data_IF_609284741949
#
_entry.id   IF_609284741949
#
_cell.length_a   1.000
_cell.length_b   1.000
_cell.length_c   1.000
_cell.angle_alpha   90.00
_cell.angle_beta   90.00
_cell.angle_gamma   90.00
#
_symmetry.space_group_name_H-M   'P 1'
#
loop_
_entity.id
_entity.type
_entity.pdbx_description
1 polymer ?
#
# COMPACT_ATOMS: atom_id res chain seq x y z
N UNK A 1 -6.24 4.53 -10.14
CA UNK A 1 -7.52 3.70 -10.41
C UNK A 1 -8.50 4.37 -9.14
N UNK A 2 -9.97 4.64 -9.34
CA UNK A 2 -10.72 4.54 -8.03
C UNK A 2 -11.18 3.32 -8.47
N UNK A 3 -11.29 2.37 -7.79
CA UNK A 3 -12.02 0.87 -7.18
C UNK A 3 -13.41 0.97 -6.83
N UNK A 4 -14.41 0.31 -7.81
CA UNK A 4 -15.74 0.87 -7.21
C UNK A 4 -16.16 -1.06 -6.62
N UNK A 5 -16.46 -1.44 -5.61
CA UNK A 5 -17.02 -2.78 -5.49
C UNK A 5 -17.67 -3.64 -6.41
N UNK A 6 -17.83 -3.24 -8.11
CA UNK A 6 -18.20 -4.28 -8.83
C UNK A 6 -17.33 -4.68 -9.64
N UNK A 7 -16.19 -3.71 -9.26
CA UNK A 7 -15.07 -3.70 -10.37
C UNK A 7 -14.15 -5.71 -9.82
N UNK A 8 -14.70 -5.58 -8.27
CA UNK A 8 -14.05 -6.77 -7.51
C UNK A 8 -14.89 -7.44 -7.34
N UNK A 9 -16.15 -7.71 -7.74
CA UNK A 9 -17.25 -8.68 -7.17
C UNK A 9 -16.85 -10.35 -8.06
N UNK A 10 -16.44 -10.01 -9.16
CA UNK A 10 -16.02 -11.17 -10.38
C UNK A 10 -14.91 -11.83 -9.49
N UNK A 11 -14.35 -11.33 -8.54
CA UNK A 11 -12.85 -11.64 -8.02
C UNK A 11 -13.05 -12.36 -6.44
N UNK A 12 -14.14 -11.89 -6.22
CA UNK A 12 -14.86 -12.46 -4.74
C UNK A 12 -15.11 -13.94 -4.51
N UNK A 13 -14.28 -14.61 -3.53
CA UNK A 13 -14.71 -15.77 -3.25
C UNK A 13 -15.72 -15.80 -2.47
N UNK A 14 -16.03 -17.25 -1.99
CA UNK A 14 -17.17 -17.55 -1.02
C UNK A 14 -17.16 -16.58 0.19
N UNK A 15 -16.47 -16.54 0.69
CA UNK A 15 -15.97 -16.13 2.55
C UNK A 15 -16.15 -13.91 1.52
N UNK A 16 -16.46 -13.70 0.41
CA UNK A 16 -16.80 -12.56 0.54
C UNK A 16 -15.51 -11.51 0.31
N UNK A 17 -14.72 -12.02 0.22
CA UNK A 17 -12.84 -11.54 0.40
C UNK A 17 -12.47 -11.56 -1.37
N UNK A 18 -11.95 -10.29 -1.84
CA UNK A 18 -11.27 -10.17 -3.26
C UNK A 18 -9.82 -10.59 -2.87
N UNK A 19 -8.85 -11.64 -3.53
CA UNK A 19 -7.42 -12.12 -3.50
C UNK A 19 -6.78 -11.19 -4.61
N UNK A 20 -6.07 -10.61 -3.64
CA UNK A 20 -4.85 -9.85 -4.82
C UNK A 20 -3.77 -10.89 -4.51
N UNK A 21 -3.52 -11.77 -4.10
CA UNK A 21 -2.27 -12.40 -4.05
C UNK A 21 -2.80 -13.96 -4.33
N UNK A 22 -2.21 -15.07 -5.36
CA UNK A 22 -2.52 -16.75 -5.07
C UNK A 22 -2.14 -16.96 -3.87
N UNK A 23 -3.21 -17.97 -2.82
CA UNK A 23 -3.15 -18.81 -2.28
C UNK A 23 -2.52 -19.78 -2.92
N UNK A 24 -1.71 -20.64 -2.21
CA UNK A 24 -0.81 -21.80 -2.84
C UNK A 24 -1.70 -22.63 -2.09
N UNK A 25 -2.21 -23.10 -3.91
CA UNK A 25 -3.21 -24.50 -3.82
C UNK A 25 -4.69 -24.24 -4.05
N UNK A 26 -4.89 -22.73 -4.52
CA UNK A 26 -6.35 -22.34 -4.58
C UNK A 26 -6.61 -22.56 -6.20
N UNK A 27 -8.00 -22.34 -6.01
CA UNK A 27 -8.70 -22.60 -7.87
C UNK A 27 -7.63 -21.49 -8.51
N UNK A 28 -7.44 -20.39 -8.23
CA UNK A 28 -6.53 -19.41 -9.07
C UNK A 28 -4.88 -19.76 -8.94
N UNK A 29 -4.30 -20.04 -10.35
CA UNK A 29 -2.96 -19.68 -10.14
C UNK A 29 -2.14 -18.64 -10.33
N UNK A 30 -1.00 -19.00 -10.14
CA UNK A 30 -0.31 -17.52 -10.38
C UNK A 30 -0.34 -16.75 -11.74
N UNK A 31 -0.50 -17.78 -13.05
CA UNK A 31 -0.66 -17.49 -14.67
C UNK A 31 -1.70 -16.80 -14.88
N UNK A 32 -2.99 -16.67 -13.63
CA UNK A 32 -4.38 -15.89 -14.06
C UNK A 32 -4.61 -14.86 -12.98
N UNK A 33 -3.32 -14.31 -12.55
CA UNK A 33 -3.29 -12.92 -11.97
C UNK A 33 -2.62 -11.64 -12.67
N UNK A 34 -1.73 -12.34 -13.87
CA UNK A 34 -2.02 -10.85 -14.77
C UNK A 34 -2.75 -10.50 -15.73
N UNK A 35 -4.24 -11.50 -15.67
CA UNK A 35 -5.34 -10.95 -15.77
C UNK A 35 -5.98 -10.06 -14.94
N UNK A 36 -6.59 -10.12 -13.63
CA UNK A 36 -6.83 -9.12 -12.83
C UNK A 36 -5.53 -7.75 -12.53
N UNK A 37 -4.52 -8.35 -12.51
CA UNK A 37 -3.83 -6.84 -12.57
C UNK A 37 -4.23 -6.24 -14.07
N UNK A 38 -3.87 -6.81 -15.44
CA UNK A 38 -4.24 -6.41 -16.46
C UNK A 38 -5.87 -5.84 -17.01
N UNK A 39 -6.58 -6.62 -15.84
CA UNK A 39 -8.12 -5.68 -16.26
C UNK A 39 -7.91 -4.29 -15.33
N UNK A 40 -7.25 -4.62 -14.30
CA UNK A 40 -7.52 -3.26 -13.60
C UNK A 40 -6.50 -2.47 -13.89
N UNK A 41 -5.29 -3.00 -14.46
CA UNK A 41 -4.56 -1.79 -15.26
C UNK A 41 -4.87 -1.61 -17.10
N UNK A 42 -5.37 -2.52 -17.84
CA UNK A 42 -6.32 -1.62 -18.63
C UNK A 42 -8.08 -1.08 -18.34
N UNK A 43 -8.41 -1.28 -17.35
CA UNK A 43 -9.65 -0.31 -16.81
C UNK A 43 -9.44 1.08 -16.23
N UNK A 44 -7.87 1.14 -15.87
CA UNK A 44 -7.16 2.05 -15.39
C UNK A 44 -6.50 2.83 -16.94
N UNK A 45 -6.71 2.04 -18.06
CA UNK A 45 -6.23 2.92 -19.08
C UNK A 45 -7.57 3.54 -19.59
N UNK A 46 -9.23 3.23 -19.21
CA UNK A 46 -10.11 3.27 -19.83
C UNK A 46 -10.33 4.80 -18.90
N UNK A 47 -10.43 6.12 -19.61
CA UNK A 47 -10.87 7.83 -18.66
C UNK A 47 -12.01 7.53 -18.75
N UNK A 48 -11.92 8.56 -17.15
CA UNK A 48 -12.88 9.42 -16.99
C UNK A 48 -14.30 9.20 -16.25
N UNK A 49 -14.34 9.41 -14.72
CA UNK A 49 -15.34 10.32 -14.44
C UNK A 49 -14.35 11.24 -13.17
N UNK A 50 -14.37 12.84 -13.01
CA UNK A 50 -15.40 13.77 -13.29
C UNK A 50 -14.96 14.66 -13.65
N UNK A 51 -15.44 15.58 -14.65
CA UNK A 51 -16.38 17.18 -14.04
C UNK A 51 -15.56 18.32 -15.18
N UNK A 52 -14.53 18.30 -15.76
CA UNK A 52 -14.04 19.24 -16.09
C UNK A 52 -13.25 19.00 -17.78
N UNK A 53 -13.22 17.66 -18.22
CA UNK A 53 -13.15 17.07 -19.58
C UNK A 53 -11.33 17.49 -20.16
N UNK A 54 -10.91 17.88 -18.54
CA UNK A 54 -8.87 17.56 -19.33
C UNK A 54 -9.01 16.47 -18.33
N UNK A 55 -7.77 15.33 -19.04
CA UNK A 55 -7.35 14.00 -18.58
C UNK A 55 -5.89 14.34 -17.95
N UNK A 56 -6.29 13.21 -16.85
CA UNK A 56 -5.07 12.65 -15.91
C UNK A 56 -5.46 10.92 -16.01
N UNK A 57 -4.65 10.43 -17.16
CA UNK A 57 -4.50 9.23 -16.55
C UNK A 57 -3.48 8.16 -15.98
N UNK A 58 -3.65 7.05 -15.68
CA UNK A 58 -2.89 6.56 -14.96
C UNK A 58 -1.93 7.17 -13.61
N UNK A 59 -1.76 6.58 -12.39
CA UNK A 59 -0.97 7.24 -11.38
C UNK A 59 0.34 6.79 -11.81
N UNK A 60 1.44 7.63 -12.85
CA UNK A 60 2.43 7.82 -13.08
C UNK A 60 2.82 9.05 -12.06
N UNK A 61 4.22 9.27 -12.09
CA UNK A 61 5.03 9.86 -11.29
C UNK A 61 4.08 11.44 -11.13
N UNK A 62 3.83 12.07 -11.88
CA UNK A 62 2.88 12.97 -12.09
C UNK A 62 2.04 13.46 -11.27
N UNK A 63 1.15 12.16 -10.84
CA UNK A 63 0.54 12.31 -9.40
C UNK A 63 0.86 12.49 -8.21
N UNK A 64 1.51 11.75 -7.78
CA UNK A 64 2.13 11.72 -6.24
C UNK A 64 2.82 13.24 -6.73
N UNK A 65 3.31 14.17 -7.11
CA UNK A 65 3.68 15.66 -7.63
C UNK A 65 2.05 16.09 -7.46
N UNK A 66 1.16 15.73 -8.22
CA UNK A 66 0.06 16.81 -7.67
C UNK A 66 -0.53 16.34 -6.16
N UNK A 67 -0.32 14.83 -5.48
CA UNK A 67 -0.75 14.89 -4.37
C UNK A 67 0.06 15.39 -3.24
N UNK A 68 1.46 15.43 -4.06
CA UNK A 68 2.67 15.98 -2.85
C UNK A 68 2.92 18.00 -2.97
N UNK A 69 1.59 18.36 -3.74
CA UNK A 69 1.66 19.48 -3.45
C UNK A 69 0.86 20.21 -2.49
N UNK A 70 -0.14 18.75 -2.06
CA UNK A 70 -1.01 19.09 -0.58
C UNK A 70 -0.07 18.43 0.32
N UNK A 71 0.91 17.70 0.21
CA UNK A 71 1.10 16.42 0.90
C UNK A 71 2.54 16.40 1.10
N UNK A 72 3.29 17.67 1.71
CA UNK A 72 4.92 18.52 1.79
C UNK A 72 5.55 16.63 1.38
N UNK A 73 6.93 16.86 0.33
CA UNK A 73 7.28 15.64 -0.31
C UNK A 73 8.18 14.78 1.18
N UNK A 74 8.16 13.43 0.11
CA UNK A 74 8.85 11.87 1.16
C UNK A 74 8.09 11.30 1.57
N UNK A 75 7.27 11.37 1.34
CA UNK A 75 6.17 9.92 2.35
C UNK A 75 4.90 10.17 1.93
N UNK A 76 3.78 9.06 1.34
CA UNK A 76 2.76 9.03 1.66
C UNK A 76 1.86 7.85 2.37
N UNK A 77 0.79 8.61 3.23
CA UNK A 77 0.96 7.09 3.88
C UNK A 77 -0.70 6.30 3.44
N UNK A 78 -0.73 4.93 3.33
CA UNK A 78 -2.08 4.40 2.66
C UNK A 78 -2.48 3.27 3.76
N UNK A 79 -3.88 3.61 3.72
CA UNK A 79 -4.57 2.02 4.37
C UNK A 79 -4.31 1.16 3.33
N UNK A 80 -3.81 0.03 3.52
CA UNK A 80 -3.66 -0.59 2.02
C UNK A 80 -3.58 -2.20 2.62
N UNK A 81 -4.50 -2.93 1.32
CA UNK A 81 -4.68 -4.50 1.55
C UNK A 81 -3.80 -4.60 0.12
N UNK A 82 -2.65 -5.75 0.87
CA UNK A 82 -1.44 -6.71 -0.21
C UNK A 82 -2.05 -7.69 -1.09
N UNK A 83 -3.30 -8.46 -0.08
CA UNK A 83 -3.48 -9.72 -0.33
C UNK A 83 -4.59 -10.22 -0.39
N UNK A 84 -5.70 -9.74 0.88
CA UNK A 84 -7.40 -9.80 0.81
C UNK A 84 -7.95 -8.56 1.23
N UNK A 85 -8.87 -8.21 0.21
CA UNK A 85 -9.33 -6.74 0.21
C UNK A 85 -11.40 -7.53 0.31
N UNK A 86 -11.31 -6.82 1.91
CA UNK A 86 -12.96 -6.93 2.46
C UNK A 86 -14.22 -6.21 1.41
N UNK A 87 -15.04 -6.02 2.15
CA UNK A 87 -16.19 -5.01 1.23
C UNK A 87 -15.47 -3.74 1.37
N UNK A 88 -15.02 -3.03 0.61
CA UNK A 88 -14.70 -1.25 0.94
C UNK A 88 -15.67 -0.27 1.25
N UNK A 89 -15.75 0.48 2.22
CA UNK A 89 -16.54 1.68 2.44
C UNK A 89 -16.46 2.81 1.46
N UNK A 90 -17.62 2.66 1.16
CA UNK A 90 -17.94 4.27 -0.32
C UNK A 90 -18.06 5.16 0.23
N UNK A 91 -17.72 5.82 1.63
CA UNK A 91 -16.99 7.08 2.05
C UNK A 91 -15.65 7.29 1.62
N UNK A 92 -15.06 6.36 1.09
CA UNK A 92 -13.43 6.60 0.93
C UNK A 92 -13.30 6.26 -0.80
N UNK A 93 -12.53 6.81 -0.93
CA UNK A 93 -11.53 6.67 -2.37
C UNK A 93 -10.60 5.90 -2.29
N UNK A 94 -11.09 4.88 -2.69
CA UNK A 94 -10.37 3.18 -3.10
C UNK A 94 -9.94 2.86 -3.94
N UNK A 95 -8.10 2.61 -4.20
CA UNK A 95 -7.44 3.47 -5.21
C UNK A 95 -6.47 1.55 -5.33
N UNK A 96 -6.23 1.05 -6.50
CA UNK A 96 -5.60 0.11 -6.91
C UNK A 96 -4.22 0.71 -7.56
N UNK A 97 -3.23 0.47 -6.83
CA UNK A 97 -1.38 0.77 -7.09
C UNK A 97 -0.85 -0.36 -7.49
N UNK A 98 -0.22 -0.08 -8.48
CA UNK A 98 1.42 -0.82 -8.73
C UNK A 98 2.41 0.12 -8.46
N UNK A 99 3.14 -0.39 -7.16
CA UNK A 99 4.03 0.47 -6.95
C UNK A 99 5.03 -0.29 -6.53
N UNK A 100 6.23 0.65 -7.57
CA UNK A 100 7.55 0.05 -8.18
C UNK A 100 8.75 0.67 -7.09
N UNK A 101 9.17 -0.21 -6.85
CA UNK A 101 10.21 0.61 -5.41
C UNK A 101 11.36 0.52 -6.81
N UNK A 102 12.30 1.69 -6.79
CA UNK A 102 13.09 1.81 -8.12
C UNK A 102 14.23 1.14 -7.33
N UNK A 103 15.61 -0.05 -8.00
CA UNK A 103 16.41 0.05 -7.57
C UNK A 103 16.93 -1.47 -8.69
N UNK A 104 18.09 -2.25 -8.51
CA UNK A 104 18.73 -2.86 -9.62
C UNK A 104 17.62 -3.96 -10.14
N UNK A 105 16.67 -4.55 -8.90
CA UNK A 105 16.00 -5.57 -9.40
C UNK A 105 14.15 -5.36 -9.64
N UNK A 106 13.67 -3.76 -9.91
CA UNK A 106 12.90 -3.13 -10.22
C UNK A 106 11.38 -3.79 -9.54
N UNK A 107 11.43 -4.32 -8.13
CA UNK A 107 10.12 -4.68 -7.43
C UNK A 107 8.89 -4.21 -7.56
N UNK A 108 8.13 -4.92 -7.92
CA UNK A 108 6.24 -4.18 -7.88
C UNK A 108 5.68 -4.67 -6.61
N UNK A 109 4.98 -3.78 -6.10
CA UNK A 109 4.15 -4.47 -5.30
C UNK A 109 2.56 -3.60 -5.51
N UNK A 110 1.73 -4.84 -5.42
CA UNK A 110 0.44 -4.60 -6.05
C UNK A 110 -0.41 -4.55 -4.68
N UNK A 111 -1.57 -3.15 -4.41
CA UNK A 111 -2.34 -3.15 -3.20
C UNK A 111 -3.49 -2.51 -3.70
N UNK A 112 -4.43 -2.56 -2.85
CA UNK A 112 -5.72 -1.92 -3.37
C UNK A 112 -5.82 -0.86 -1.75
N UNK A 113 -5.39 -0.03 -1.61
CA UNK A 113 -5.74 1.93 -0.57
C UNK A 113 -6.60 2.07 -0.80
N UNK A 114 -6.24 3.30 0.41
CA UNK A 114 -6.82 4.49 0.22
C UNK A 114 -6.37 5.27 0.95
N UNK A 115 -5.60 6.78 0.46
CA UNK A 115 -4.61 7.56 1.31
C UNK A 115 -4.97 8.29 2.28
N UNK A 116 -4.31 8.22 3.65
CA UNK A 116 -4.36 9.22 4.33
C UNK A 116 -3.57 9.90 4.97
N UNK A 117 -3.96 10.79 6.06
CA UNK A 117 -2.97 12.09 6.23
C UNK A 117 -2.04 11.39 7.78
N UNK A 118 -1.06 11.33 7.55
CA UNK A 118 -0.35 11.06 9.12
C UNK A 118 0.04 12.38 10.18
N UNK A 119 -0.44 11.59 11.07
CA UNK A 119 0.00 13.31 11.99
C UNK A 119 1.48 13.63 11.84
N UNK A 120 1.63 14.76 11.92
CA UNK A 120 2.89 15.78 11.40
C UNK A 120 4.22 14.75 12.14
N UNK A 121 4.34 14.22 13.61
CA UNK A 121 5.31 13.66 14.17
C UNK A 121 5.64 11.84 13.52
N UNK A 122 4.79 11.20 13.27
CA UNK A 122 4.65 10.31 12.15
C UNK A 122 5.47 10.58 10.83
N UNK A 123 5.01 11.38 10.36
CA UNK A 123 5.25 11.87 8.84
C UNK A 123 6.76 11.75 8.97
N UNK A 124 7.01 12.78 9.70
CA UNK A 124 8.94 13.01 10.33
C UNK A 124 9.52 11.76 10.31
N UNK A 125 8.98 10.94 11.17
CA UNK A 125 9.66 9.78 11.45
C UNK A 125 9.86 9.01 10.17
N UNK A 126 8.67 8.49 9.69
CA UNK A 126 9.19 8.22 8.36
C UNK A 126 9.94 8.91 7.11
N UNK A 127 9.81 10.04 7.10
CA UNK A 127 10.48 10.93 6.19
C UNK A 127 12.09 10.37 6.55
N UNK A 128 12.20 10.34 7.66
CA UNK A 128 14.04 9.62 8.40
C UNK A 128 13.88 8.25 8.33
N UNK A 129 13.06 7.04 8.55
CA UNK A 129 13.11 6.27 7.66
C UNK A 129 13.45 5.69 6.55
N UNK A 130 13.16 6.31 5.28
CA UNK A 130 13.26 6.37 4.33
C UNK A 130 14.55 7.07 4.12
N UNK A 131 14.82 8.18 4.03
CA UNK A 131 16.27 8.22 3.75
C UNK A 131 17.42 7.55 4.55
N UNK A 132 17.23 7.48 5.57
CA UNK A 132 17.97 5.93 6.39
C UNK A 132 18.40 4.68 5.33
N UNK A 133 17.23 4.04 4.62
CA UNK A 133 16.69 3.49 3.58
C UNK A 133 16.97 3.06 2.13
N UNK A 134 17.46 4.79 2.19
CA UNK A 134 17.63 4.95 0.75
C UNK A 134 18.34 4.68 0.03
N UNK A 135 18.62 3.63 -0.80
CA UNK A 135 19.54 2.87 -1.48
C UNK A 135 20.28 1.84 -0.85
N UNK A 136 19.03 1.20 0.14
CA UNK A 136 19.46 0.16 0.69
C UNK A 136 20.37 -0.97 -0.29
N UNK A 137 21.41 -1.64 0.43
CA UNK A 137 22.43 -2.54 -0.33
C UNK A 137 22.26 -2.61 -1.53
N UNK A 138 22.20 -1.49 -2.37
CA UNK A 138 22.56 -0.61 -3.54
C UNK A 138 21.49 -0.87 -4.27
N UNK A 139 20.26 -0.97 -3.75
CA UNK A 139 18.88 -0.65 -4.50
C UNK A 139 18.68 -2.66 -4.73
N UNK A 140 19.10 -3.54 -3.82
CA UNK A 140 18.95 -4.50 -3.91
C UNK A 140 18.04 -5.49 -2.23
N UNK A 141 17.65 -4.03 -1.85
CA UNK A 141 16.64 -4.62 -0.51
C UNK A 141 15.31 -4.77 -1.17
N UNK A 142 15.22 -6.31 -1.64
CA UNK A 142 14.17 -6.71 -2.69
C UNK A 142 13.07 -7.12 -0.97
N UNK A 143 13.24 -8.20 -0.15
CA UNK A 143 12.36 -8.28 1.67
C UNK A 143 13.47 -8.39 2.65
N UNK A 144 12.61 -8.90 3.67
CA UNK A 144 13.72 -8.76 4.74
C UNK A 144 14.14 -9.90 4.93
N UNK A 145 14.16 -11.33 3.93
CA UNK A 145 15.04 -12.16 3.86
C UNK A 145 15.99 -11.74 3.59
N UNK A 146 16.25 -10.99 2.55
CA UNK A 146 17.83 -9.96 1.47
C UNK A 146 18.61 -9.29 2.54
N UNK A 147 17.88 -8.77 3.78
CA UNK A 147 18.68 -8.39 4.69
C UNK A 147 18.25 -7.85 5.98
N UNK A 148 18.22 -9.46 7.05
CA UNK A 148 17.89 -9.35 8.40
C UNK A 148 18.41 -8.36 9.49
N UNK A 149 19.77 -7.60 9.57
CA UNK A 149 19.79 -6.64 10.07
C UNK A 149 19.26 -5.28 9.89
N UNK A 150 19.07 -5.23 8.86
CA UNK A 150 18.26 -3.85 8.26
C UNK A 150 16.89 -3.94 8.58
N UNK A 151 16.36 -5.48 8.55
CA UNK A 151 14.70 -5.68 8.87
C UNK A 151 14.74 -5.65 10.22
N UNK A 152 15.54 -5.64 10.69
CA UNK A 152 15.63 -5.68 12.89
C UNK A 152 16.06 -4.46 13.20
N UNK A 153 16.51 -3.56 12.15
CA UNK A 153 16.74 -2.25 12.72
C UNK A 153 15.52 -1.49 12.23
N UNK A 154 15.10 -1.43 11.30
CA UNK A 154 13.46 -0.85 11.01
C UNK A 154 12.25 -1.65 12.20
N UNK A 155 11.94 -2.98 12.44
CA UNK A 155 11.10 -3.22 13.75
C UNK A 155 11.80 -2.53 14.72
N UNK A 156 13.03 -2.33 15.42
CA UNK A 156 13.26 -1.51 16.51
C UNK A 156 13.08 -0.08 16.45
N UNK A 157 12.88 0.77 15.11
CA UNK A 157 12.49 1.82 14.89
C UNK A 157 10.82 1.78 15.17
N UNK A 158 9.75 1.03 14.72
CA UNK A 158 8.98 0.71 14.01
C UNK A 158 8.16 1.11 16.07
N UNK A 159 8.58 0.03 16.59
CA UNK A 159 8.73 -0.48 17.99
C UNK A 159 8.90 0.79 19.11
N UNK A 160 9.95 1.30 18.73
CA UNK A 160 10.41 2.81 19.50
C UNK A 160 9.56 4.22 19.24
N UNK A 161 8.45 4.05 18.23
CA UNK A 161 7.57 4.64 17.75
C UNK A 161 5.98 4.30 18.33
N UNK A 162 6.18 3.02 19.15
CA UNK A 162 4.54 2.44 19.42
C UNK A 162 3.83 1.78 18.84
N UNK A 163 4.60 1.17 17.10
CA UNK A 163 4.05 0.89 16.61
C UNK A 163 4.04 -0.58 16.40
N UNK A 164 2.76 -1.74 15.53
CA UNK A 164 3.16 -3.06 15.32
C UNK A 164 3.81 -3.48 14.20
N UNK A 165 4.92 -3.94 13.95
CA UNK A 165 5.75 -4.54 13.26
C UNK A 165 5.60 -6.21 13.15
N UNK A 166 4.36 -6.58 13.10
CA UNK A 166 4.41 -8.21 12.39
C UNK A 166 4.90 -8.63 11.22
N UNK A 167 4.32 -10.33 11.23
CA UNK A 167 5.00 -10.99 10.04
C UNK A 167 4.69 -10.83 8.76
N UNK A 168 3.26 -10.18 8.79
CA UNK A 168 2.71 -9.70 7.24
C UNK A 168 3.59 -8.46 6.86
N UNK A 169 3.45 -7.52 8.13
CA UNK A 169 4.35 -6.15 7.69
C UNK A 169 5.47 -6.46 7.09
N UNK A 170 6.47 -7.05 7.92
CA UNK A 170 7.66 -7.50 7.75
C UNK A 170 7.65 -8.25 6.22
N UNK A 171 6.75 -8.98 5.85
CA UNK A 171 6.73 -9.83 4.51
C UNK A 171 6.82 -8.73 3.17
N UNK A 172 6.26 -7.56 3.20
CA UNK A 172 5.87 -6.41 2.99
C UNK A 172 7.10 -5.35 2.63
N UNK A 173 8.11 -5.63 3.36
CA UNK A 173 9.20 -4.11 3.73
C UNK A 173 10.10 -4.54 2.87
N UNK A 174 10.21 -3.82 1.96
CA UNK A 174 10.96 -3.17 0.80
C UNK A 174 11.51 -2.04 0.90
N UNK A 175 12.71 -1.48 0.06
CA UNK A 175 12.87 -0.34 -0.39
C UNK A 175 11.53 0.58 -0.57
N UNK A 176 11.26 1.81 -0.75
CA UNK A 176 10.26 2.80 -0.75
C UNK A 176 9.00 2.10 -0.40
N UNK A 177 9.19 0.72 0.78
CA UNK A 177 7.59 0.49 1.08
C UNK A 177 7.92 0.15 2.56
N UNK A 178 7.08 0.91 3.51
CA UNK A 178 7.69 0.86 4.91
C UNK A 178 6.23 0.55 5.88
N UNK A 179 5.72 -0.81 5.66
CA UNK A 179 4.45 -1.31 6.56
C UNK A 179 4.89 -0.79 7.69
N UNK A 180 3.39 -0.90 8.30
CA UNK A 180 3.09 -1.06 9.84
C UNK A 180 1.86 -1.61 9.90
N UNK A 181 1.62 -2.80 10.82
CA UNK A 181 0.22 -3.24 11.31
C UNK A 181 -0.83 -2.50 11.46
N UNK A 182 -1.97 -2.19 10.10
CA UNK A 182 -2.79 -1.76 10.53
C UNK A 182 -3.83 -2.17 12.05
N UNK A 183 -3.49 -1.85 12.96
CA UNK A 183 -4.59 -2.45 14.30
C UNK A 183 -5.19 -1.22 14.94
N UNK A 184 -5.64 -1.18 15.84
CA UNK A 184 -6.78 -0.13 16.56
C UNK A 184 -5.33 1.09 17.22
N UNK A 185 -4.63 0.44 17.78
CA UNK A 185 -3.18 1.15 18.62
C UNK A 185 -2.76 1.80 17.42
N UNK A 186 -1.99 1.46 16.23
CA UNK A 186 -1.42 2.22 15.11
C UNK A 186 -2.08 3.12 14.44
N UNK A 187 -3.26 2.51 14.21
CA UNK A 187 -4.21 3.89 13.55
C UNK A 187 -4.27 5.02 14.72
N UNK A 188 -4.24 4.65 15.56
CA UNK A 188 -4.28 6.23 16.57
C UNK A 188 -3.42 6.72 16.67
N UNK A 189 -2.49 6.00 17.02
CA UNK A 189 -1.02 6.90 16.84
C UNK A 189 -0.43 7.56 15.43
N UNK A 190 -0.52 6.69 14.29
CA UNK A 190 -0.19 7.27 13.18
C UNK A 190 -1.12 8.29 12.38
N UNK A 191 -3.04 8.47 13.14
CA UNK A 191 -4.13 9.55 12.31
C UNK A 191 -4.92 10.43 13.38
N UNK A 192 -5.23 10.94 13.18
CA UNK A 192 -6.12 11.85 14.18
C UNK A 192 -7.50 11.34 13.75
N UNK A 193 -7.96 11.28 12.67
CA UNK A 193 -9.57 10.94 12.27
C UNK A 193 -9.12 9.57 11.04
N UNK A 194 -9.75 8.74 11.91
CA UNK A 194 -9.27 7.01 10.94
C UNK A 194 -11.30 6.67 10.65
N UNK A 195 -11.90 7.61 11.48
CA UNK A 195 -13.35 7.60 11.09
C UNK A 195 -14.01 6.12 11.11
N UNK A 196 -14.68 5.83 10.14
CA UNK A 196 -15.48 4.54 9.55
C UNK A 196 -14.31 3.21 9.16
N UNK A 197 -12.77 3.43 9.36
CA UNK A 197 -11.81 2.37 8.95
C UNK A 197 -11.44 1.70 10.03
N UNK A 198 -12.11 2.08 10.91
CA UNK A 198 -11.55 1.06 12.45
C UNK A 198 -11.90 0.00 11.86
N UNK A 199 -13.16 -0.63 11.63
CA UNK A 199 -13.57 -1.98 11.50
C UNK A 199 -12.95 -2.74 10.83
N UNK A 200 -12.49 -1.52 9.54
CA UNK A 200 -11.22 -2.94 8.86
C UNK A 200 -10.31 -3.05 9.35
N UNK A 201 -9.69 -2.90 10.37
CA UNK A 201 -8.78 -3.22 11.41
C UNK A 201 -9.10 -4.58 12.18
N UNK A 202 -10.25 -4.80 12.65
CA UNK A 202 -11.29 -5.86 13.03
C UNK A 202 -11.23 -7.23 12.17
N UNK A 203 -10.72 -7.21 11.01
CA UNK A 203 -11.20 -8.13 10.24
C UNK A 203 -9.60 -9.16 10.29
N UNK A 204 -10.42 -10.04 10.99
CA UNK A 204 -8.82 -10.71 11.49
C UNK A 204 -8.31 -11.83 9.65
N UNK A 205 -9.21 -11.83 8.44
CA UNK A 205 -8.95 -12.28 7.50
C UNK A 205 -7.89 -11.67 6.31
N UNK A 206 -8.73 -10.56 6.45
CA UNK A 206 -8.19 -8.80 5.69
C UNK A 206 -6.90 -8.47 6.18
N UNK A 207 -6.39 -8.24 7.27
CA UNK A 207 -5.11 -7.49 8.12
C UNK A 207 -4.84 -7.03 7.15
N UNK A 208 -5.21 -5.39 7.23
CA UNK A 208 -5.28 -4.11 6.14
C UNK A 208 -3.58 -3.58 6.89
N UNK A 209 -2.63 -3.60 6.23
CA UNK A 209 -1.64 -2.24 6.37
C UNK A 209 -1.59 -1.07 6.19
N UNK A 210 -0.63 -0.63 7.26
CA UNK A 210 -0.58 0.99 6.72
C UNK A 210 0.62 0.83 6.05
N UNK A 211 1.13 1.44 4.75
CA UNK A 211 1.99 1.82 3.78
C UNK A 211 2.43 2.58 4.11
N UNK A 212 3.02 3.21 4.63
CA UNK A 212 4.33 4.49 4.00
C UNK A 212 5.34 4.42 2.78
N UNK A 213 4.85 5.24 1.77
CA UNK A 213 5.37 4.60 0.35
C UNK A 213 6.18 5.90 -0.03
N UNK A 214 7.52 5.72 0.01
CA UNK A 214 8.26 7.22 -0.18
C UNK A 214 8.09 7.30 -1.71
N UNK A 215 8.70 8.29 -2.13
CA UNK A 215 9.58 8.81 -3.87
C UNK A 215 10.61 8.21 -3.91
N UNK A 216 10.63 7.23 -4.60
CA UNK A 216 11.95 6.60 -5.25
C UNK A 216 12.77 7.76 -6.52
N UNK A 217 13.66 8.17 -6.53
CA UNK A 217 14.30 8.67 -7.78
C UNK A 217 14.66 7.46 -8.87
N UNK A 218 13.45 7.96 -9.88
CA UNK A 218 14.00 8.12 -11.36
C UNK A 218 13.11 8.92 -11.87
#
# INVERSE_FOLDING_TARGET
MLIEEKMLTAFRGEDGLCRLKPERGGRYKYTDYPELLAELHESAKRPNLMRDGALKTVFTWNYFEELSDRVDHGIVAMLAFTNLVPVLPITRNWMAFQHQAAGHACRQTTFIGTVLEPKPEIKLAFIEIARANFYARGGWFEDAQTDQRLTDSYGATIHALGLSFGEQARAELCESIYPVDANTSSMSICFHDVGDLTYLTEDEHAKPLILFLSANSD
#
